data_IF_407108208690
#
_entry.id   IF_407108208690
#
_cell.length_a   1.000
_cell.length_b   1.000
_cell.length_c   1.000
_cell.angle_alpha   90.00
_cell.angle_beta   90.00
_cell.angle_gamma   90.00
#
_symmetry.space_group_name_H-M   'P 1'
#
loop_
_entity.id
_entity.type
_entity.pdbx_description
1 polymer ?
#
# COMPACT_ATOMS: atom_id res chain seq x y z
N UNK A 1 11.84 -18.80 -72.67
CA UNK A 1 11.26 -17.99 -72.14
C UNK A 1 10.25 -18.12 -70.84
N UNK A 2 10.17 -19.69 -70.67
CA UNK A 2 9.61 -19.73 -69.51
C UNK A 2 10.45 -19.86 -68.59
N UNK A 3 11.70 -20.41 -68.00
CA UNK A 3 12.92 -19.60 -67.29
C UNK A 3 12.40 -18.50 -66.73
N UNK A 4 12.35 -17.38 -67.95
CA UNK A 4 12.37 -16.05 -67.35
C UNK A 4 11.02 -15.85 -66.81
N UNK A 5 10.10 -15.83 -66.88
CA UNK A 5 8.88 -16.29 -66.01
C UNK A 5 8.45 -16.71 -65.24
N UNK A 6 9.12 -17.74 -64.84
CA UNK A 6 9.40 -18.16 -63.93
C UNK A 6 9.94 -17.78 -62.33
N UNK A 7 11.41 -17.35 -63.36
CA UNK A 7 12.62 -16.42 -62.00
C UNK A 7 11.79 -15.07 -61.94
N UNK A 8 11.20 -14.16 -62.95
CA UNK A 8 10.29 -12.98 -62.09
C UNK A 8 9.20 -13.27 -61.07
N UNK A 9 8.64 -14.53 -61.63
CA UNK A 9 7.55 -15.04 -60.73
C UNK A 9 7.75 -15.05 -59.06
N UNK A 10 9.53 -15.80 -59.10
CA UNK A 10 9.93 -16.17 -57.66
C UNK A 10 10.57 -14.89 -57.16
N UNK A 11 10.50 -13.73 -58.05
CA UNK A 11 11.33 -12.54 -57.38
C UNK A 11 9.91 -11.82 -57.03
N UNK A 12 9.19 -11.50 -58.07
CA UNK A 12 7.72 -10.50 -57.43
C UNK A 12 7.25 -11.37 -56.30
N UNK A 13 7.05 -12.71 -55.92
CA UNK A 13 6.85 -13.90 -54.90
C UNK A 13 7.78 -13.09 -53.52
N UNK A 14 8.97 -12.96 -53.34
CA UNK A 14 9.84 -13.04 -52.41
C UNK A 14 9.67 -11.50 -52.58
N UNK A 15 9.85 -10.50 -53.28
CA UNK A 15 9.32 -9.05 -52.73
C UNK A 15 8.04 -8.61 -51.65
N UNK A 16 7.01 -9.05 -52.88
CA UNK A 16 5.76 -9.07 -52.00
C UNK A 16 5.65 -9.57 -50.74
N UNK A 17 6.36 -11.09 -50.36
CA UNK A 17 6.37 -11.46 -49.36
C UNK A 17 7.28 -10.25 -47.96
N UNK A 18 8.34 -10.11 -48.59
CA UNK A 18 9.17 -8.87 -47.46
C UNK A 18 8.31 -8.32 -47.23
N UNK A 19 7.88 -7.51 -48.39
CA UNK A 19 6.78 -5.73 -47.96
C UNK A 19 5.69 -6.35 -47.25
N UNK A 20 4.99 -7.66 -47.35
CA UNK A 20 4.10 -8.51 -45.90
C UNK A 20 4.53 -8.26 -44.84
N UNK A 21 5.80 -8.53 -44.57
CA UNK A 21 6.36 -8.95 -43.12
C UNK A 21 6.40 -7.92 -42.65
N UNK A 22 7.51 -6.60 -43.73
CA UNK A 22 7.35 -5.42 -43.42
C UNK A 22 6.20 -4.86 -42.35
N UNK A 23 5.15 -4.67 -43.13
CA UNK A 23 3.55 -4.40 -42.75
C UNK A 23 3.43 -4.55 -41.65
N UNK A 24 3.47 -6.09 -41.47
CA UNK A 24 3.13 -7.16 -40.58
C UNK A 24 4.35 -6.51 -38.94
N UNK A 25 5.67 -6.33 -39.30
CA UNK A 25 6.57 -5.84 -38.11
C UNK A 25 6.05 -4.28 -37.95
N UNK A 26 5.85 -3.64 -38.59
CA UNK A 26 5.03 -2.19 -38.47
C UNK A 26 4.24 -1.93 -37.75
N UNK A 27 3.22 -2.43 -38.28
CA UNK A 27 1.82 -3.17 -37.27
C UNK A 27 1.79 -3.32 -35.82
N UNK A 28 2.96 -4.55 -35.74
CA UNK A 28 3.11 -4.92 -34.37
C UNK A 28 3.82 -3.82 -33.53
N UNK A 29 4.60 -3.15 -34.03
CA UNK A 29 5.35 -2.11 -33.31
C UNK A 29 4.41 -0.68 -32.92
N UNK A 30 4.07 -0.50 -34.01
CA UNK A 30 2.94 0.44 -33.72
C UNK A 30 1.82 0.36 -32.83
N UNK A 31 1.27 -0.93 -32.62
CA UNK A 31 0.25 -1.57 -32.04
C UNK A 31 0.72 -1.51 -30.21
N UNK A 32 1.90 -2.34 -30.36
CA UNK A 32 2.49 -2.50 -29.32
C UNK A 32 3.05 -1.21 -28.60
N UNK A 33 3.42 0.21 -29.17
CA UNK A 33 3.27 0.96 -28.55
C UNK A 33 2.44 2.08 -28.34
N UNK A 34 0.94 2.05 -28.89
CA UNK A 34 -0.18 2.18 -28.55
C UNK A 34 -0.91 1.48 -27.12
N UNK A 35 -0.78 0.11 -27.48
CA UNK A 35 -0.87 -0.66 -26.12
C UNK A 35 -0.32 -0.09 -24.85
N UNK A 36 1.11 -0.20 -25.15
CA UNK A 36 1.66 0.17 -23.69
C UNK A 36 0.95 1.74 -23.13
N UNK A 37 1.28 2.34 -24.38
CA UNK A 37 0.40 3.71 -23.69
C UNK A 37 -0.94 3.61 -23.31
N UNK A 38 -1.66 3.16 -23.85
CA UNK A 38 -3.08 2.61 -22.97
C UNK A 38 -3.34 1.59 -21.69
N UNK A 39 -2.22 0.86 -21.76
CA UNK A 39 -1.34 -0.06 -19.77
C UNK A 39 -1.63 0.95 -19.19
N UNK A 40 0.23 2.37 -19.39
CA UNK A 40 0.48 3.44 -18.63
C UNK A 40 -0.83 4.38 -18.22
N UNK A 41 -1.79 4.94 -19.00
CA UNK A 41 -3.00 5.77 -18.99
C UNK A 41 -4.12 4.88 -17.90
N UNK A 42 -4.04 3.89 -17.98
CA UNK A 42 -4.91 2.94 -17.47
C UNK A 42 -4.60 2.63 -15.57
N UNK A 43 -2.84 2.49 -15.56
CA UNK A 43 -2.30 2.45 -14.53
C UNK A 43 -2.28 3.83 -13.67
N UNK A 44 -2.18 4.83 -14.30
CA UNK A 44 -1.83 6.39 -14.22
C UNK A 44 -3.16 6.58 -13.14
N UNK A 45 -4.53 6.23 -13.99
CA UNK A 45 -5.83 6.91 -13.47
C UNK A 45 -6.55 6.06 -12.24
N UNK A 46 -5.88 4.68 -12.42
CA UNK A 46 -5.90 3.76 -11.54
C UNK A 46 -5.56 3.95 -10.34
N UNK A 47 -4.08 4.60 -10.16
CA UNK A 47 -2.98 4.95 -9.08
C UNK A 47 -3.69 6.44 -8.73
N UNK A 48 -4.32 7.21 -9.80
CA UNK A 48 -5.16 8.97 -9.29
C UNK A 48 -6.06 8.44 -8.20
N UNK A 49 -6.68 7.41 -8.39
CA UNK A 49 -8.24 7.07 -7.79
C UNK A 49 -7.84 6.45 -6.46
N UNK A 50 -6.90 5.81 -6.60
CA UNK A 50 -6.18 4.98 -4.97
C UNK A 50 -5.65 6.02 -4.12
N UNK A 51 -4.69 6.95 -4.44
CA UNK A 51 -3.91 8.02 -3.55
C UNK A 51 -5.16 8.95 -3.28
N UNK A 52 -6.25 9.36 -4.47
CA UNK A 52 -6.74 10.02 -4.10
C UNK A 52 -8.17 9.76 -2.87
N UNK A 53 -8.32 8.62 -2.72
CA UNK A 53 -9.02 8.31 -1.88
C UNK A 53 -8.21 7.98 -0.51
N UNK A 54 -7.25 7.08 -0.39
CA UNK A 54 -6.15 7.58 0.54
C UNK A 54 -6.05 8.30 0.93
N UNK A 55 -5.97 9.87 0.48
CA UNK A 55 -5.69 10.74 0.88
C UNK A 55 -6.87 11.41 1.60
N UNK A 56 -8.17 11.36 1.04
CA UNK A 56 -9.66 11.46 1.60
C UNK A 56 -10.07 11.15 3.05
N UNK A 57 -9.37 9.77 2.88
CA UNK A 57 -9.39 9.17 4.61
C UNK A 57 -8.41 9.81 5.18
N UNK A 58 -7.29 9.96 4.84
CA UNK A 58 -6.44 10.47 6.23
C UNK A 58 -6.58 11.66 6.31
N UNK A 59 -7.00 12.58 5.34
CA UNK A 59 -7.63 14.33 5.85
C UNK A 59 -9.28 14.58 6.40
N UNK A 60 -9.81 12.88 6.48
CA UNK A 60 -11.33 12.92 7.18
C UNK A 60 -10.97 13.56 9.07
N UNK A 61 -11.61 14.55 9.62
CA UNK A 61 -11.57 15.24 10.46
C UNK A 61 -11.91 14.09 11.73
N UNK A 62 -11.84 14.05 12.91
CA UNK A 62 -12.19 13.53 14.32
C UNK A 62 -13.13 14.22 15.06
N UNK A 63 -14.31 13.07 15.19
CA UNK A 63 -15.26 13.28 15.88
C UNK A 63 -15.10 13.42 16.96
N UNK A 64 -15.01 14.64 18.00
CA UNK A 64 -14.96 14.63 19.60
C UNK A 64 -16.33 13.97 19.89
N UNK A 65 -16.05 13.22 21.10
CA UNK A 65 -16.99 12.70 21.86
C UNK A 65 -18.01 13.22 22.62
N UNK A 66 -17.48 15.11 22.79
CA UNK A 66 -17.93 15.91 23.21
C UNK A 66 -19.34 16.35 21.92
N UNK A 67 -19.31 15.95 21.24
CA UNK A 67 -20.19 16.15 19.51
C UNK A 67 -19.41 17.48 18.57
N UNK A 68 -18.63 18.16 19.11
CA UNK A 68 -17.96 19.15 18.47
C UNK A 68 -16.91 18.27 17.40
N UNK A 69 -17.11 18.87 16.29
CA UNK A 69 -16.06 18.80 14.45
C UNK A 69 -14.82 19.08 15.15
N UNK A 70 -14.04 18.69 15.11
CA UNK A 70 -12.96 18.99 15.69
C UNK A 70 -11.80 19.50 13.86
N UNK A 71 -10.87 20.03 14.31
CA UNK A 71 -10.00 20.14 13.19
C UNK A 71 -8.98 19.19 13.61
N UNK A 72 -8.90 18.38 13.82
CA UNK A 72 -7.92 17.20 14.13
C UNK A 72 -8.43 16.05 12.56
N UNK A 73 -7.35 15.91 11.87
CA UNK A 73 -7.44 14.37 10.69
C UNK A 73 -7.22 13.37 11.55
N UNK A 74 -7.41 12.42 10.94
CA UNK A 74 -6.83 11.30 11.07
C UNK A 74 -5.19 10.99 10.92
N UNK A 75 -4.50 11.87 9.77
CA UNK A 75 -3.32 11.47 9.52
C UNK A 75 -2.27 12.51 10.39
N UNK A 76 -3.17 13.90 11.24
CA UNK A 76 -2.91 14.30 12.75
C UNK A 76 -2.65 13.11 13.66
N UNK A 77 -3.88 12.59 14.09
CA UNK A 77 -3.53 11.75 14.48
C UNK A 77 -3.07 10.39 14.82
N UNK A 78 -2.68 9.91 13.80
CA UNK A 78 -1.92 8.82 13.45
C UNK A 78 -0.11 9.03 13.64
N UNK A 79 0.15 10.51 13.37
CA UNK A 79 1.62 11.12 13.12
C UNK A 79 2.25 11.58 14.51
N UNK A 80 0.79 11.52 15.20
CA UNK A 80 1.13 12.05 16.86
C UNK A 80 2.04 11.05 17.81
N UNK A 81 3.09 11.63 17.92
CA UNK A 81 4.11 10.61 18.85
C UNK A 81 3.18 10.48 20.12
N UNK A 82 2.60 10.80 20.78
CA UNK A 82 2.24 11.13 22.28
C UNK A 82 1.04 9.67 22.06
N UNK A 83 1.28 8.97 23.53
CA UNK A 83 0.41 7.67 23.48
C UNK A 83 -1.00 8.04 23.96
N UNK A 84 -1.96 7.81 23.18
CA UNK A 84 -3.08 7.91 22.95
C UNK A 84 -3.64 6.63 23.74
N UNK A 85 -4.59 6.49 24.72
CA UNK A 85 -5.11 5.27 25.49
C UNK A 85 -6.43 5.42 24.97
N UNK A 86 -6.72 3.75 24.49
CA UNK A 86 -8.01 3.68 24.13
C UNK A 86 -8.93 3.90 25.49
N UNK A 87 -9.75 4.06 25.56
CA UNK A 87 -10.80 3.79 26.60
C UNK A 87 -12.04 3.44 26.20
N UNK A 88 -12.37 2.60 26.21
CA UNK A 88 -13.46 1.75 25.68
C UNK A 88 -13.95 0.24 25.63
N UNK A 89 -14.71 -0.09 25.78
CA UNK A 89 -14.92 -1.73 25.32
C UNK A 89 -15.42 -1.71 23.73
N UNK A 90 -14.21 -2.27 22.74
CA UNK A 90 -14.97 -2.71 22.12
C UNK A 90 -16.23 -3.35 21.35
N UNK A 91 -16.86 -4.28 22.22
CA UNK A 91 -18.17 -4.47 21.94
C UNK A 91 -19.19 -3.47 22.45
N UNK A 92 -18.59 -2.75 23.42
CA UNK A 92 -19.66 -0.99 23.92
C UNK A 92 -20.25 -0.02 22.87
N UNK A 93 -19.39 -0.24 22.02
CA UNK A 93 -19.30 0.79 21.14
C UNK A 93 -19.75 0.42 19.87
N UNK A 94 -21.31 0.15 19.41
CA UNK A 94 -21.70 -0.56 18.54
C UNK A 94 -20.42 0.11 17.15
N UNK A 95 -20.74 1.73 16.91
CA UNK A 95 -20.58 1.89 15.69
C UNK A 95 -18.85 2.79 15.88
N UNK A 96 -18.43 2.84 16.53
CA UNK A 96 -17.18 3.69 16.69
C UNK A 96 -16.07 3.43 17.25
N UNK A 97 -15.17 3.43 16.95
CA UNK A 97 -13.55 3.20 17.66
C UNK A 97 -13.59 4.87 18.61
N UNK A 98 -13.14 4.99 20.10
CA UNK A 98 -12.93 6.06 20.76
C UNK A 98 -11.41 6.50 21.58
N UNK A 99 -10.90 7.10 21.13
CA UNK A 99 -9.24 7.85 21.86
C UNK A 99 -9.41 8.49 22.03
N UNK A 100 -8.41 8.73 23.57
CA UNK A 100 -8.49 9.84 24.46
C UNK A 100 -6.76 10.48 23.98
N UNK A 101 -6.72 11.83 23.52
CA UNK A 101 -5.41 12.45 23.56
C UNK A 101 -5.66 13.93 23.90
N UNK A 102 -4.55 14.39 24.75
CA UNK A 102 -4.56 15.62 25.42
C UNK A 102 -5.81 16.01 26.64
N UNK A 103 -6.05 14.98 27.37
CA UNK A 103 -7.08 14.77 27.84
C UNK A 103 -8.73 14.84 27.14
N UNK A 104 -8.39 15.63 25.93
CA UNK A 104 -9.90 15.30 24.56
C UNK A 104 -10.52 13.80 24.35
N UNK A 105 -11.24 12.74 24.57
CA UNK A 105 -11.89 12.15 23.71
C UNK A 105 -12.18 12.35 22.18
N UNK A 106 -11.57 11.14 21.22
CA UNK A 106 -12.16 11.35 19.88
C UNK A 106 -12.82 10.16 19.54
N UNK A 107 -13.71 10.23 18.11
CA UNK A 107 -14.16 8.88 17.84
C UNK A 107 -14.19 8.57 16.57
N UNK A 108 -13.91 7.56 15.75
CA UNK A 108 -13.49 7.40 14.15
C UNK A 108 -14.90 5.93 13.82
N UNK A 109 -15.67 6.27 13.20
CA UNK A 109 -16.76 5.20 13.01
C UNK A 109 -16.17 3.96 12.49
N UNK A 110 -16.49 3.19 13.08
CA UNK A 110 -15.96 1.40 12.48
C UNK A 110 -15.74 1.46 10.62
N UNK A 111 -17.01 2.07 10.36
CA UNK A 111 -17.10 2.17 8.83
C UNK A 111 -15.77 2.32 8.17
N UNK A 112 -15.55 4.10 8.77
CA UNK A 112 -14.08 4.24 8.03
C UNK A 112 -12.74 3.59 7.98
N UNK A 113 -12.94 2.75 9.24
CA UNK A 113 -11.59 2.39 9.66
C UNK A 113 -11.57 1.39 8.33
N UNK A 114 -12.86 0.32 8.19
CA UNK A 114 -13.00 -1.05 7.36
C UNK A 114 -12.55 -0.48 6.14
N UNK A 115 -13.32 0.90 5.53
CA UNK A 115 -12.95 1.67 4.60
C UNK A 115 -11.01 1.88 4.32
N UNK A 116 -10.93 2.56 5.13
CA UNK A 116 -9.16 2.85 5.17
C UNK A 116 -8.49 1.35 5.05
N UNK A 117 -8.76 0.20 5.58
CA UNK A 117 -7.99 -1.32 6.17
C UNK A 117 -8.14 -1.48 4.46
N UNK A 118 -9.60 -1.76 3.83
CA UNK A 118 -9.64 -2.30 2.65
C UNK A 118 -9.15 -1.17 1.52
N UNK A 119 -8.65 0.09 1.62
CA UNK A 119 -7.99 0.40 0.61
C UNK A 119 -6.22 0.34 0.60
N UNK A 120 -6.07 -0.01 2.13
CA UNK A 120 -4.63 -0.55 1.98
C UNK A 120 -4.85 -1.75 1.44
N UNK A 121 -5.26 -2.96 1.19
CA UNK A 121 -5.61 -4.04 0.86
C UNK A 121 -5.40 -3.98 -0.53
N UNK A 122 -6.06 -2.82 -1.09
CA UNK A 122 -5.87 -2.49 -2.78
C UNK A 122 -4.17 -2.10 -2.94
N UNK A 123 -4.36 -1.28 -2.29
CA UNK A 123 -2.59 -0.63 -2.54
C UNK A 123 -1.48 -1.58 -2.31
N UNK A 124 -1.43 -2.67 -1.24
CA UNK A 124 -0.66 -3.36 -1.39
C UNK A 124 -1.00 -4.95 -2.41
N UNK A 125 -1.71 -5.18 -3.07
CA UNK A 125 -2.46 -6.24 -4.34
C UNK A 125 -2.25 -5.19 -5.07
N UNK A 126 -1.88 -3.81 -5.71
CA UNK A 126 -1.25 -3.41 -6.39
C UNK A 126 0.14 -3.20 -6.37
N UNK A 127 0.85 -3.18 -5.32
CA UNK A 127 2.33 -3.05 -5.03
C UNK A 127 2.63 -4.54 -5.57
N UNK A 128 2.46 -5.36 -5.18
CA UNK A 128 2.35 -6.80 -5.37
C UNK A 128 2.38 -6.97 -7.08
N UNK A 129 1.98 -6.62 -7.41
CA UNK A 129 0.97 -6.99 -9.45
C UNK A 129 1.82 -6.32 -9.83
N UNK A 130 2.57 -4.82 -9.59
CA UNK A 130 3.48 -3.51 -10.19
C UNK A 130 4.78 -4.31 -10.44
N UNK A 131 5.24 -5.13 -9.31
CA UNK A 131 6.50 -5.63 -9.36
C UNK A 131 6.35 -6.52 -10.46
N UNK A 132 5.59 -7.06 -10.99
CA UNK A 132 6.22 -7.74 -12.40
C UNK A 132 5.75 -6.77 -13.46
N UNK A 133 5.54 -5.66 -13.56
CA UNK A 133 4.90 -4.64 -14.98
C UNK A 133 5.64 -4.04 -15.15
N UNK A 134 5.64 -2.75 -14.65
CA UNK A 134 6.77 -1.61 -14.89
C UNK A 134 6.41 -0.36 -13.33
N UNK A 135 7.72 -0.39 -12.64
CA UNK A 135 7.34 0.69 -11.69
C UNK A 135 7.10 2.51 -11.54
N UNK A 136 6.57 2.55 -12.72
CA UNK A 136 6.79 4.14 -13.11
C UNK A 136 5.71 5.21 -12.25
N UNK A 137 4.47 4.59 -11.70
CA UNK A 137 3.75 5.58 -11.31
C UNK A 137 3.20 4.71 -9.84
N UNK A 138 3.83 5.46 -8.86
CA UNK A 138 4.12 5.48 -7.19
C UNK A 138 2.56 5.77 -6.38
N UNK A 139 2.60 5.51 -5.73
CA UNK A 139 0.87 5.34 -4.96
C UNK A 139 1.58 6.35 -3.69
N UNK A 140 0.78 7.32 -3.29
CA UNK A 140 0.67 8.29 -2.33
C UNK A 140 1.40 7.46 -0.65
N UNK A 141 0.95 6.18 -0.35
CA UNK A 141 1.80 5.56 0.52
C UNK A 141 3.06 5.52 0.67
N UNK A 142 3.76 4.98 -0.92
CA UNK A 142 5.17 5.17 -1.08
C UNK A 142 6.07 6.22 -0.51
N UNK A 143 4.79 7.16 -0.84
CA UNK A 143 6.07 8.48 -0.13
C UNK A 143 5.83 8.80 1.70
N UNK A 144 4.77 8.19 1.85
CA UNK A 144 3.87 8.85 3.40
C UNK A 144 5.07 8.58 4.22
N UNK A 145 4.63 9.10 5.64
CA UNK A 145 5.54 9.21 7.38
C UNK A 145 5.72 7.24 7.20
N UNK A 146 6.95 6.58 6.96
CA UNK A 146 6.90 5.53 7.46
C UNK A 146 6.18 4.60 9.25
N UNK A 147 5.82 5.97 10.09
CA UNK A 147 5.59 5.82 11.38
C UNK A 147 3.98 5.71 10.92
N UNK A 148 3.31 6.33 10.18
CA UNK A 148 1.67 6.66 9.30
C UNK A 148 0.91 5.04 10.08
N UNK A 149 1.96 4.14 9.39
CA UNK A 149 1.13 3.05 9.13
C UNK A 149 2.04 1.81 10.78
N UNK A 150 2.80 2.18 11.04
CA UNK A 150 3.04 1.63 12.51
C UNK A 150 2.71 2.28 13.67
N UNK A 151 2.38 3.76 13.38
CA UNK A 151 1.49 4.11 15.06
C UNK A 151 -0.34 3.45 15.28
N UNK A 152 -0.28 3.13 13.79
CA UNK A 152 -2.03 2.29 14.09
C UNK A 152 -1.22 0.72 14.32
N UNK A 153 -0.58 0.19 14.45
CA UNK A 153 -0.01 -0.76 15.56
C UNK A 153 0.27 -1.07 16.55
N UNK A 154 1.14 0.21 16.98
CA UNK A 154 1.61 0.33 18.27
C UNK A 154 0.61 0.14 19.48
N UNK A 155 -0.16 0.64 18.94
CA UNK A 155 -1.47 1.39 20.79
C UNK A 155 -2.12 0.04 21.22
N UNK A 156 -1.54 -1.02 21.77
CA UNK A 156 -1.70 -2.32 22.29
C UNK A 156 -3.01 -3.01 21.76
N UNK A 157 -3.79 -2.75 20.66
CA UNK A 157 -5.36 -2.62 20.11
C UNK A 157 -5.01 -4.37 18.92
N UNK A 158 -4.04 -4.79 18.98
CA UNK A 158 -3.73 -5.58 18.08
C UNK A 158 -4.48 -6.80 18.22
N UNK A 159 -4.77 -7.29 19.47
CA UNK A 159 -6.12 -8.24 19.81
C UNK A 159 -7.33 -7.82 20.00
N UNK A 160 -7.03 -6.21 19.56
CA UNK A 160 -8.71 -5.94 19.63
C UNK A 160 -9.23 -5.52 18.04
N UNK A 161 -8.42 -5.19 17.21
CA UNK A 161 -8.21 -4.97 15.74
C UNK A 161 -8.44 -6.13 15.14
N UNK A 162 -8.04 -7.47 15.30
CA UNK A 162 -8.08 -9.33 14.81
C UNK A 162 -9.54 -8.93 15.12
N UNK A 163 -10.40 -8.97 16.46
CA UNK A 163 -12.03 -8.85 16.89
C UNK A 163 -12.87 -8.25 15.71
N UNK A 164 -12.31 -7.00 15.18
CA UNK A 164 -13.40 -5.84 14.36
C UNK A 164 -12.79 -6.31 12.57
N UNK A 165 -11.14 -6.83 12.16
CA UNK A 165 -10.71 -7.16 10.91
C UNK A 165 -10.46 -8.10 10.87
N UNK A 166 -10.84 -8.74 9.27
CA UNK A 166 -10.56 -9.98 9.47
C UNK A 166 -8.84 -10.22 8.85
N UNK A 167 -8.48 -11.28 9.29
CA UNK A 167 -7.27 -11.70 9.08
C UNK A 167 -6.59 -10.79 7.36
N UNK A 168 -7.06 -10.87 6.50
CA UNK A 168 -6.73 -10.28 5.00
C UNK A 168 -6.81 -9.42 5.07
N UNK A 169 -7.12 -8.79 5.65
CA UNK A 169 -7.15 -7.22 6.13
C UNK A 169 -6.27 -6.45 6.75
N UNK A 170 -5.50 -7.36 7.56
CA UNK A 170 -4.58 -6.70 8.64
C UNK A 170 -3.15 -7.05 7.51
N UNK A 171 -3.09 -8.26 7.13
CA UNK A 171 -1.79 -8.62 6.03
C UNK A 171 -1.18 -7.68 5.60
N UNK A 172 -2.22 -6.74 4.78
CA UNK A 172 -1.30 -5.66 3.81
C UNK A 172 -1.00 -4.57 5.09
N UNK A 173 -1.74 -4.30 5.70
CA UNK A 173 -1.17 -3.39 6.93
C UNK A 173 0.26 -3.54 7.59
N UNK A 174 0.24 -4.59 8.01
CA UNK A 174 1.68 -4.78 8.46
C UNK A 174 2.11 -5.50 7.15
N UNK A 175 2.32 -6.19 6.17
CA UNK A 175 3.50 -5.76 5.04
C UNK A 175 3.63 -4.02 4.41
N UNK A 176 2.75 -3.49 4.65
CA UNK A 176 3.47 -2.25 4.11
C UNK A 176 4.21 -0.75 4.84
N UNK A 177 3.71 -1.53 6.54
CA UNK A 177 4.44 -0.81 7.43
C UNK A 177 5.97 -1.34 7.24
N UNK A 178 6.26 -2.77 7.63
CA UNK A 178 7.51 -3.16 7.52
C UNK A 178 8.19 -3.03 6.48
N UNK A 179 7.71 -3.18 5.29
CA UNK A 179 8.59 -2.80 4.10
C UNK A 179 8.73 -1.32 4.13
N UNK A 180 7.84 -0.31 4.56
CA UNK A 180 8.19 1.31 4.56
C UNK A 180 9.51 1.43 4.92
N UNK A 181 9.77 0.93 7.03
CA UNK A 181 10.34 0.99 7.82
C UNK A 181 12.04 0.75 7.10
N UNK A 182 11.53 -0.66 6.84
CA UNK A 182 13.20 -1.34 6.03
C UNK A 182 13.79 -0.17 4.91
N UNK A 183 12.52 0.13 4.33
CA UNK A 183 13.35 1.04 3.15
C UNK A 183 13.77 2.34 3.74
N UNK A 184 13.33 2.65 4.56
CA UNK A 184 13.43 4.33 4.67
C UNK A 184 14.15 4.27 6.20
N UNK A 185 14.67 3.15 6.72
CA UNK A 185 15.80 3.23 7.76
C UNK A 185 16.87 3.73 7.92
N UNK A 186 17.44 4.22 6.82
CA UNK A 186 18.54 4.76 6.85
C UNK A 186 18.65 6.67 6.53
N UNK A 187 17.10 6.56 6.37
CA UNK A 187 16.89 8.45 6.17
C UNK A 187 15.83 8.29 7.62
N UNK A 188 15.45 7.74 8.40
CA UNK A 188 14.91 7.65 10.10
C UNK A 188 15.76 8.53 10.70
N UNK A 189 15.30 9.27 11.20
CA UNK A 189 16.12 10.15 12.22
C UNK A 189 16.33 9.68 13.65
N UNK A 190 17.27 9.73 14.83
CA UNK A 190 17.50 9.40 15.30
C UNK A 190 16.70 8.95 17.13
N UNK A 191 15.54 9.69 16.56
CA UNK A 191 14.41 9.78 17.88
C UNK A 191 13.16 8.69 17.27
N UNK A 192 13.03 8.82 15.42
CA UNK A 192 12.23 7.79 15.25
C UNK A 192 12.47 6.65 15.67
N UNK A 193 13.67 6.21 14.87
CA UNK A 193 14.67 4.82 15.42
C UNK A 193 14.61 4.35 16.79
N UNK A 194 14.60 5.75 17.57
CA UNK A 194 14.71 4.74 18.91
C UNK A 194 13.14 4.48 19.08
N UNK A 195 11.80 5.45 18.52
CA UNK A 195 10.39 5.05 18.62
C UNK A 195 9.92 3.89 18.45
N UNK A 196 10.61 3.38 16.93
CA UNK A 196 10.40 2.15 16.63
C UNK A 196 10.49 1.22 17.69
N UNK A 197 12.10 1.38 17.72
CA UNK A 197 12.58 0.34 18.96
C UNK A 197 11.31 -0.08 20.22
N UNK A 198 11.12 1.56 19.91
CA UNK A 198 10.09 1.07 21.78
C UNK A 198 9.01 0.58 21.38
N UNK A 199 8.46 0.90 20.45
CA UNK A 199 7.27 0.32 20.06
C UNK A 199 7.30 -0.91 19.73
N UNK A 200 8.45 -1.57 19.20
CA UNK A 200 8.55 -2.75 18.49
C UNK A 200 8.84 -3.98 20.22
N UNK A 201 9.79 -3.14 21.11
CA UNK A 201 10.13 -3.75 22.34
C UNK A 201 9.04 -4.21 23.09
N UNK A 202 7.84 -3.24 23.05
CA UNK A 202 6.35 -3.86 24.04
C UNK A 202 5.91 -4.64 23.12
N UNK A 203 6.13 -4.85 22.15
CA UNK A 203 5.66 -6.60 21.36
C UNK A 203 7.18 -7.83 21.73
N UNK A 204 8.00 -7.09 22.01
CA UNK A 204 9.31 -8.10 22.33
C UNK A 204 9.87 -8.95 21.41
N UNK A 205 10.51 -10.03 21.78
CA UNK A 205 10.98 -11.18 20.62
C UNK A 205 9.34 -11.80 20.47
N UNK A 206 8.59 -11.95 20.77
CA UNK A 206 7.49 -12.73 20.37
C UNK A 206 6.64 -12.19 19.54
N UNK A 207 6.30 -10.90 19.47
CA UNK A 207 5.54 -9.50 18.62
C UNK A 207 6.22 -9.17 17.40
N UNK A 208 6.51 -9.67 17.08
CA UNK A 208 7.29 -9.81 15.14
C UNK A 208 6.88 -11.59 15.05
N UNK A 209 7.45 -12.22 15.86
CA UNK A 209 6.45 -13.11 15.40
C UNK A 209 5.20 -13.88 15.69
N UNK A 210 4.16 -12.62 16.34
CA UNK A 210 3.14 -12.46 16.64
C UNK A 210 2.28 -11.59 15.31
N UNK A 211 3.32 -10.69 14.68
CA UNK A 211 3.05 -9.87 13.67
C UNK A 211 3.22 -10.90 12.49
N UNK A 212 4.08 -11.88 12.16
CA UNK A 212 4.29 -12.55 11.23
C UNK A 212 3.32 -13.78 10.82
N UNK A 213 2.53 -13.96 11.65
CA UNK A 213 1.15 -14.84 11.77
C UNK A 213 0.26 -14.10 10.74
N UNK A 214 0.35 -12.98 9.76
CA UNK A 214 -0.51 -12.05 9.27
C UNK A 214 0.42 -12.28 7.81
N UNK A 215 1.65 -11.84 7.32
CA UNK A 215 1.90 -12.56 6.31
C UNK A 215 1.86 -13.75 5.85
N UNK A 216 1.70 -14.03 4.57
CA UNK A 216 2.45 -15.30 3.94
C UNK A 216 4.12 -15.44 4.42
N UNK A 217 4.07 -17.05 4.46
CA UNK A 217 5.13 -17.66 4.61
C UNK A 217 6.47 -17.18 3.65
N UNK A 218 6.16 -16.61 2.16
CA UNK A 218 7.10 -15.91 1.20
C UNK A 218 7.19 -14.08 1.94
N UNK A 219 6.93 -14.17 2.71
CA UNK A 219 6.91 -12.76 3.20
C UNK A 219 7.63 -12.26 4.65
N UNK A 220 7.75 -13.46 5.50
CA UNK A 220 8.28 -12.99 6.45
C UNK A 220 8.99 -13.13 6.92
N UNK A 221 10.37 -13.15 5.63
CA UNK A 221 11.68 -12.50 5.89
C UNK A 221 11.89 -11.03 5.61
N UNK A 222 10.89 -10.18 5.62
CA UNK A 222 10.57 -9.25 5.52
C UNK A 222 11.01 -8.47 7.29
N UNK A 223 10.40 -9.45 8.16
CA UNK A 223 10.15 -9.08 9.51
C UNK A 223 12.21 -9.35 9.97
N UNK A 224 12.77 -10.25 9.63
CA UNK A 224 14.13 -10.61 10.00
C UNK A 224 15.03 -9.72 9.21
N UNK A 225 14.47 -8.89 8.29
CA UNK A 225 15.46 -7.38 7.65
C UNK A 225 15.28 -6.73 8.72
N UNK A 226 13.94 -6.45 8.90
CA UNK A 226 13.48 -5.20 9.86
C UNK A 226 14.00 -5.53 11.50
N UNK A 227 13.87 -6.78 11.92
CA UNK A 227 14.97 -7.14 13.11
C UNK A 227 16.54 -7.35 13.39
N UNK A 228 16.78 -7.34 12.11
CA UNK A 228 18.41 -6.77 11.28
C UNK A 228 18.58 -5.26 11.45
N UNK A 229 17.70 -4.45 11.15
CA UNK A 229 17.87 -3.11 11.12
C UNK A 229 17.66 -2.31 12.47
N UNK A 230 16.97 -3.00 13.30
CA UNK A 230 16.55 -2.36 14.66
C UNK A 230 17.40 -2.56 16.07
N UNK A 231 18.17 -3.61 15.93
CA UNK A 231 19.60 -4.48 16.40
C UNK A 231 20.72 -3.32 16.11
#
# INVERSE_FOLDING_TARGET
MRDVAQWLSNQTFLITASLFLMVIIFISISFGRKLRQLIYYRQVDVVGELNQTYQSLLDEPLIECSQSVTFVSLRTYLLDQAPAVYQGDVHSSADALKFVKDSTCYSIPKEHIHAFLYHLYLMHTYIKKRRVMTPKVKLLIENEDAFLLFNLLERNQWDQLTDVCQKDQLAPLVYLAVMRVIRDWDSLNVESQVALQVIMKDYGRGGFEKLAIYLPKGEQHLFKKLAKRLR
#
